data_IF_179291547810
#
_entry.id   IF_179291547810
#
_cell.length_a   1.000
_cell.length_b   1.000
_cell.length_c   1.000
_cell.angle_alpha   90.00
_cell.angle_beta   90.00
_cell.angle_gamma   90.00
#
_symmetry.space_group_name_H-M   'P 1'
#
loop_
_entity.id
_entity.type
_entity.pdbx_description
1 polymer ?
#
# COMPACT_ATOMS: atom_id res chain seq x y z
N UNK A 1 21.87 6.20 9.75
CA UNK A 1 20.90 6.63 9.08
C UNK A 1 20.59 7.86 9.81
N UNK A 2 19.87 8.94 8.96
CA UNK A 2 20.01 10.35 8.88
C UNK A 2 18.66 10.59 9.30
N UNK A 3 17.93 11.72 10.32
CA UNK A 3 17.04 11.77 10.43
C UNK A 3 16.46 12.41 9.91
N UNK A 4 14.77 12.49 9.52
CA UNK A 4 14.21 13.35 8.38
C UNK A 4 14.21 15.03 8.67
N UNK A 5 15.00 15.48 9.86
CA UNK A 5 15.00 16.85 9.84
C UNK A 5 16.14 17.46 10.04
N UNK A 6 17.08 16.37 9.59
CA UNK A 6 18.44 16.94 8.88
C UNK A 6 18.05 16.88 6.76
N UNK A 7 17.34 15.54 6.93
CA UNK A 7 16.81 16.14 5.18
C UNK A 7 16.08 17.36 4.97
N UNK A 8 15.19 17.98 5.70
CA UNK A 8 14.25 18.62 5.99
C UNK A 8 15.14 20.08 5.73
N UNK A 9 16.64 20.38 6.49
CA UNK A 9 17.18 21.38 6.48
C UNK A 9 18.05 21.55 5.80
N UNK A 10 18.36 20.16 4.83
CA UNK A 10 19.13 20.27 3.69
C UNK A 10 18.81 20.22 2.02
N UNK A 11 17.12 19.31 2.27
CA UNK A 11 17.09 19.18 0.97
C UNK A 11 15.31 19.85 0.67
N UNK A 12 15.18 20.17 1.82
CA UNK A 12 13.72 20.61 1.53
C UNK A 12 13.62 22.08 1.46
N UNK A 13 14.06 22.94 3.19
CA UNK A 13 13.91 24.39 3.35
C UNK A 13 14.44 25.32 2.66
N UNK A 14 16.04 24.51 2.22
CA UNK A 14 16.48 25.89 1.21
C UNK A 14 16.09 26.36 -0.39
N UNK A 15 15.23 25.22 -0.75
CA UNK A 15 14.30 25.22 -2.10
C UNK A 15 13.35 25.43 -1.86
N UNK A 16 12.48 25.76 -0.43
CA UNK A 16 11.22 26.42 -0.28
C UNK A 16 11.42 28.18 0.01
N UNK A 17 12.52 28.15 0.84
CA UNK A 17 12.68 29.40 0.93
C UNK A 17 13.11 30.27 -0.40
N UNK A 18 13.67 29.63 -1.12
CA UNK A 18 14.08 30.20 -1.95
C UNK A 18 13.19 30.49 -3.23
N UNK A 19 12.36 29.81 -3.44
CA UNK A 19 10.60 29.53 -4.35
C UNK A 19 9.61 30.93 -3.60
N UNK A 20 9.61 30.79 -2.14
CA UNK A 20 9.19 31.95 -1.27
C UNK A 20 9.40 33.24 -1.71
N UNK A 21 10.69 33.34 -1.79
CA UNK A 21 11.62 34.80 -1.74
C UNK A 21 11.31 35.34 -2.75
N UNK A 22 11.04 34.59 -4.27
CA UNK A 22 10.73 34.70 -5.49
C UNK A 22 9.33 35.64 -5.82
N UNK A 23 8.08 34.76 -4.85
CA UNK A 23 6.89 35.17 -5.00
C UNK A 23 6.50 36.58 -3.74
N UNK A 24 7.23 36.02 -2.58
CA UNK A 24 7.53 37.99 -1.65
C UNK A 24 8.11 39.27 -2.37
N UNK A 25 8.99 38.87 -3.44
CA UNK A 25 9.60 39.41 -4.24
C UNK A 25 8.92 40.42 -5.22
N UNK A 26 8.00 39.20 -5.72
CA UNK A 26 6.84 39.56 -7.14
C UNK A 26 5.75 40.15 -6.33
N UNK A 27 5.67 40.41 -4.70
CA UNK A 27 4.33 40.67 -4.13
C UNK A 27 4.73 42.61 -4.15
N UNK A 28 6.08 42.81 -4.16
CA UNK A 28 7.06 43.93 -3.59
C UNK A 28 7.16 44.13 -2.52
N UNK A 29 7.60 43.33 -1.56
CA UNK A 29 8.38 42.86 -0.32
C UNK A 29 9.90 43.33 -0.68
N UNK A 30 11.11 44.34 0.02
CA UNK A 30 11.79 44.64 0.12
C UNK A 30 12.73 43.26 0.10
N UNK A 31 13.95 43.34 -0.09
CA UNK A 31 15.36 41.95 0.42
C UNK A 31 15.46 41.92 1.53
N UNK A 32 15.34 43.14 2.07
CA UNK A 32 15.67 43.43 3.60
C UNK A 32 14.33 42.49 4.79
N UNK A 33 13.25 43.09 4.11
CA UNK A 33 11.75 42.48 4.35
C UNK A 33 11.70 41.30 4.54
N UNK A 34 12.33 40.67 3.08
CA UNK A 34 11.99 39.14 3.25
C UNK A 34 13.12 38.45 4.04
N UNK A 35 14.63 39.09 3.97
CA UNK A 35 15.60 38.17 5.45
C UNK A 35 15.09 38.18 6.43
N UNK A 36 14.59 38.71 6.71
CA UNK A 36 13.74 39.21 8.32
C UNK A 36 12.72 37.93 8.65
N UNK A 37 11.46 38.23 7.70
CA UNK A 37 10.40 36.97 7.73
C UNK A 37 11.02 35.66 7.42
N UNK A 38 12.15 35.48 6.49
CA UNK A 38 12.37 33.97 6.37
C UNK A 38 14.00 33.49 7.26
N UNK A 39 14.22 34.75 8.18
CA UNK A 39 15.03 34.47 8.72
C UNK A 39 16.68 33.63 8.14
N UNK A 40 16.59 34.69 7.52
CA UNK A 40 18.16 34.28 6.23
C UNK A 40 18.83 35.89 6.50
N UNK A 41 20.03 35.88 6.19
CA UNK A 41 20.85 36.91 5.52
C UNK A 41 20.24 37.74 4.24
N UNK A 42 20.46 38.90 4.46
CA UNK A 42 20.03 39.36 2.92
C UNK A 42 21.12 39.55 1.56
N UNK A 43 22.15 38.92 1.69
CA UNK A 43 22.82 37.94 0.69
C UNK A 43 22.29 36.37 -0.01
N UNK A 44 21.66 35.82 1.07
CA UNK A 44 21.29 35.05 0.49
C UNK A 44 19.71 35.18 -0.28
N UNK A 45 18.93 35.64 0.49
CA UNK A 45 18.11 36.35 -0.81
C UNK A 45 18.19 36.93 -1.89
N UNK A 46 19.47 37.58 -2.01
CA UNK A 46 20.30 37.95 -3.08
C UNK A 46 20.45 36.55 -4.05
N UNK A 47 21.38 36.05 -3.26
CA UNK A 47 21.12 34.29 -4.08
C UNK A 47 20.11 33.70 -4.52
N UNK A 48 19.07 33.72 -3.42
CA UNK A 48 17.87 33.18 -4.19
C UNK A 48 17.21 33.46 -5.24
N UNK A 49 17.18 35.21 -5.69
CA UNK A 49 16.33 36.11 -6.49
C UNK A 49 17.09 36.10 -7.97
N UNK A 50 18.18 35.40 -7.46
CA UNK A 50 19.25 35.68 -8.84
C UNK A 50 18.90 33.85 -9.85
N UNK A 51 18.22 33.01 -9.26
CA UNK A 51 17.68 31.94 -10.00
C UNK A 51 16.33 31.95 -9.83
N UNK A 52 16.12 31.18 -11.42
CA UNK A 52 14.86 31.38 -11.61
C UNK A 52 13.69 30.28 -11.01
N UNK A 53 12.59 30.45 -10.83
CA UNK A 53 11.92 29.80 -10.26
C UNK A 53 11.80 28.34 -10.59
N UNK A 54 12.05 28.07 -11.97
CA UNK A 54 11.72 26.46 -12.32
C UNK A 54 12.59 25.62 -11.65
N UNK A 55 14.12 26.14 -11.18
CA UNK A 55 15.16 25.60 -10.48
C UNK A 55 14.66 24.88 -9.03
N UNK A 56 13.89 25.98 -8.43
CA UNK A 56 13.54 25.65 -7.28
C UNK A 56 12.14 24.83 -7.24
N UNK A 57 11.05 24.64 -8.61
CA UNK A 57 9.80 23.94 -8.53
C UNK A 57 10.94 22.04 -9.06
N UNK A 58 11.78 22.25 -9.90
CA UNK A 58 12.51 21.30 -10.28
C UNK A 58 13.23 20.40 -9.16
N UNK A 59 14.16 21.07 -8.02
CA UNK A 59 14.55 20.22 -7.01
C UNK A 59 13.57 20.06 -5.89
N UNK A 60 12.46 21.03 -6.14
CA UNK A 60 11.34 20.22 -5.17
C UNK A 60 10.57 18.84 -5.81
N UNK A 61 10.48 18.73 -6.48
CA UNK A 61 10.00 17.76 -7.43
C UNK A 61 11.38 16.41 -7.53
N UNK A 62 12.14 16.62 -7.45
CA UNK A 62 13.30 15.63 -7.54
C UNK A 62 13.15 15.08 -6.18
N UNK A 63 13.02 15.52 -5.01
CA UNK A 63 13.11 15.03 -3.57
C UNK A 63 11.62 14.48 -3.46
N UNK A 64 10.52 14.65 -4.20
CA UNK A 64 9.75 13.69 -4.30
C UNK A 64 8.08 14.21 -4.39
N UNK A 65 7.84 15.40 -4.03
CA UNK A 65 6.79 16.73 -4.22
C UNK A 65 6.01 16.40 -5.84
N UNK A 66 4.62 16.78 -5.59
CA UNK A 66 4.10 16.74 -7.00
C UNK A 66 4.19 18.68 -6.70
N UNK A 67 3.48 18.52 -8.15
CA UNK A 67 3.19 20.08 -8.30
C UNK A 67 2.52 20.52 -7.71
N UNK A 68 1.30 19.87 -7.34
CA UNK A 68 -0.17 20.27 -6.48
C UNK A 68 0.65 20.37 -5.14
N UNK A 69 1.70 19.50 -4.60
CA UNK A 69 1.59 19.66 -3.06
C UNK A 69 2.63 20.85 -3.07
N UNK A 70 3.50 21.16 -4.04
CA UNK A 70 4.58 22.21 -3.89
C UNK A 70 3.62 23.68 -3.74
N UNK A 71 2.46 24.10 -5.31
CA UNK A 71 2.09 25.30 -5.14
C UNK A 71 0.72 25.03 -3.94
N UNK A 72 0.53 24.48 -3.28
CA UNK A 72 -0.12 24.52 -1.32
C UNK A 72 0.96 24.75 -0.60
N UNK A 73 2.22 23.66 -0.35
CA UNK A 73 2.41 24.29 0.48
C UNK A 73 3.83 25.38 0.19
N UNK A 74 3.91 25.79 -0.81
CA UNK A 74 4.74 27.38 -1.27
C UNK A 74 3.52 28.61 -0.91
N UNK A 75 2.34 28.08 -0.93
CA UNK A 75 0.94 29.08 -0.50
C UNK A 75 1.00 29.16 1.00
N UNK A 76 0.86 27.85 1.62
CA UNK A 76 0.83 28.13 3.36
C UNK A 76 2.28 28.60 3.94
N UNK A 77 3.77 28.19 3.27
CA UNK A 77 4.54 29.06 4.05
C UNK A 77 4.86 30.11 3.61
N UNK A 78 4.92 30.79 2.87
CA UNK A 78 4.51 32.12 2.70
C UNK A 78 3.57 32.61 3.58
N UNK A 79 2.05 32.43 3.84
CA UNK A 79 1.30 32.97 4.94
C UNK A 79 1.76 32.67 6.11
N UNK A 80 2.83 31.60 6.43
CA UNK A 80 3.49 31.25 7.71
C UNK A 80 4.29 32.33 8.12
N UNK A 81 5.17 32.84 7.21
CA UNK A 81 6.22 33.97 7.10
C UNK A 81 5.63 35.17 7.33
N UNK A 82 4.33 35.42 6.26
CA UNK A 82 4.13 36.99 6.40
C UNK A 82 3.82 36.98 7.90
N UNK A 83 2.58 36.24 8.20
CA UNK A 83 1.85 36.09 9.95
C UNK A 83 3.52 36.35 10.73
N UNK A 84 4.00 35.65 10.83
CA UNK A 84 5.61 36.06 12.02
C UNK A 84 5.42 35.73 13.06
N UNK A 85 5.99 36.14 14.21
CA UNK A 85 5.77 35.90 15.37
C UNK A 85 5.83 34.17 15.85
N UNK A 86 5.37 34.20 17.06
CA UNK A 86 4.92 32.63 17.48
C UNK A 86 4.21 32.08 16.37
N UNK A 87 3.34 32.14 15.96
CA UNK A 87 2.10 31.68 15.31
C UNK A 87 2.86 31.31 13.62
N UNK A 88 3.84 32.49 13.09
CA UNK A 88 4.13 32.38 11.70
C UNK A 88 5.17 31.17 12.24
N UNK A 89 5.63 31.19 13.15
CA UNK A 89 7.27 29.64 13.64
C UNK A 89 5.84 28.20 13.30
N UNK A 90 5.37 28.32 14.11
CA UNK A 90 4.04 27.09 14.31
C UNK A 90 3.82 27.04 12.96
N UNK A 91 3.14 27.54 12.20
CA UNK A 91 2.54 27.77 10.94
C UNK A 91 3.57 26.63 9.88
N UNK A 92 4.90 27.38 9.96
CA UNK A 92 6.11 27.08 9.03
C UNK A 92 6.65 25.22 9.81
N UNK A 93 6.65 24.85 11.23
CA UNK A 93 6.73 23.78 11.42
C UNK A 93 5.29 22.60 11.05
N UNK A 94 4.25 23.40 11.29
CA UNK A 94 2.87 22.64 10.41
C UNK A 94 3.41 22.36 8.96
N UNK A 95 3.71 22.90 7.77
CA UNK A 95 4.34 22.80 6.85
C UNK A 95 5.38 21.87 6.88
N UNK A 96 6.25 22.01 7.39
CA UNK A 96 7.59 20.92 7.18
C UNK A 96 6.66 19.97 7.84
N UNK A 97 5.92 19.32 8.95
CA UNK A 97 5.77 18.46 9.44
C UNK A 97 4.79 17.65 8.55
N UNK A 98 3.68 18.33 7.85
CA UNK A 98 2.88 17.79 6.59
C UNK A 98 3.53 17.65 5.60
N UNK A 99 4.33 17.70 5.05
CA UNK A 99 5.54 17.52 4.34
C UNK A 99 6.40 15.78 4.20
N UNK A 100 6.32 15.87 5.66
CA UNK A 100 6.99 14.41 6.23
C UNK A 100 5.96 13.48 6.01
N UNK A 101 4.80 14.11 6.99
CA UNK A 101 3.51 13.05 7.16
C UNK A 101 2.98 12.53 5.72
N UNK A 102 3.08 13.59 4.52
CA UNK A 102 2.21 13.09 3.50
C UNK A 102 2.94 11.52 2.92
N UNK A 103 4.08 11.25 3.15
CA UNK A 103 4.67 10.06 2.79
C UNK A 103 5.82 10.54 0.92
N UNK A 104 5.30 11.59 0.58
CA UNK A 104 5.74 12.00 -0.82
C UNK A 104 7.35 11.90 -0.54
N UNK A 105 8.16 12.77 0.25
CA UNK A 105 9.78 12.84 0.48
C UNK A 105 10.50 11.24 0.80
N UNK A 106 9.54 10.26 1.16
CA UNK A 106 10.38 9.14 1.52
C UNK A 106 11.09 8.21 0.82
N UNK A 107 10.50 7.87 -0.15
CA UNK A 107 11.65 7.34 -1.24
C UNK A 107 12.66 8.11 -1.50
N UNK A 108 13.09 9.74 -1.66
CA UNK A 108 14.08 10.13 -1.53
C UNK A 108 14.92 9.80 -0.33
N UNK A 109 14.13 10.17 0.69
CA UNK A 109 15.04 9.76 2.13
C UNK A 109 15.32 8.60 2.07
N UNK A 110 14.70 7.69 1.80
CA UNK A 110 15.15 5.90 1.60
C UNK A 110 16.51 6.35 0.97
N UNK A 111 16.41 6.16 -0.43
CA UNK A 111 17.20 6.41 -1.41
C UNK A 111 18.81 6.87 -1.00
N UNK A 112 18.74 8.00 -0.57
CA UNK A 112 19.67 9.59 -0.20
C UNK A 112 20.21 9.18 1.17
N UNK A 113 19.45 9.09 2.03
CA UNK A 113 19.93 8.91 3.50
C UNK A 113 20.03 7.83 3.61
N UNK A 114 20.32 7.02 3.22
CA UNK A 114 19.80 5.02 3.59
C UNK A 114 18.81 5.00 4.81
N UNK A 115 17.67 5.13 4.35
CA UNK A 115 16.79 4.78 5.71
C UNK A 115 16.12 3.49 5.26
N UNK A 116 15.55 2.43 6.48
CA UNK A 116 15.15 1.81 5.91
C UNK A 116 13.57 1.38 4.96
N UNK A 117 14.06 0.26 4.42
CA UNK A 117 12.92 0.51 3.04
C UNK A 117 11.95 0.23 3.28
N UNK A 118 11.09 -0.08 4.60
CA UNK A 118 9.69 -0.18 4.96
C UNK A 118 9.70 0.95 6.39
N UNK A 119 10.82 2.12 6.37
CA UNK A 119 10.08 3.04 7.28
C UNK A 119 9.20 3.99 6.82
N UNK A 120 7.99 3.92 7.80
CA UNK A 120 6.86 4.81 7.66
C UNK A 120 7.00 5.74 8.61
N UNK A 121 7.98 6.16 9.76
CA UNK A 121 8.04 6.51 10.99
C UNK A 121 7.41 8.34 11.23
N UNK A 122 7.09 8.61 9.84
CA UNK A 122 6.93 10.17 9.72
C UNK A 122 5.09 10.28 9.32
N UNK A 123 4.90 8.98 8.79
CA UNK A 123 3.45 8.75 8.43
C UNK A 123 2.77 8.61 9.61
N UNK A 124 3.22 7.63 10.57
CA UNK A 124 2.72 6.88 11.61
C UNK A 124 2.86 8.53 12.65
N UNK A 125 3.99 9.20 12.82
CA UNK A 125 4.07 9.90 14.39
C UNK A 125 3.18 11.46 13.96
N UNK A 126 3.37 11.86 12.68
CA UNK A 126 2.53 13.23 12.09
C UNK A 126 1.49 13.08 11.13
N UNK A 127 1.05 11.64 10.66
CA UNK A 127 0.06 11.49 9.54
C UNK A 127 -0.97 11.78 9.92
N UNK A 128 -2.74 12.05 9.53
CA UNK A 128 -3.46 12.28 9.69
C UNK A 128 -4.23 11.14 9.92
N UNK A 129 -5.83 10.63 10.78
CA UNK A 129 -5.70 9.62 11.09
C UNK A 129 -5.45 8.28 9.53
N UNK A 130 -6.44 8.23 8.86
CA UNK A 130 -6.35 8.11 7.52
C UNK A 130 -4.80 7.72 6.70
N UNK A 131 -3.46 8.65 7.29
CA UNK A 131 -2.49 8.54 6.71
C UNK A 131 -1.86 7.46 7.68
N UNK A 132 -1.89 7.69 8.73
CA UNK A 132 -1.58 6.46 9.89
C UNK A 132 -2.14 5.17 9.44
N UNK A 133 -3.44 5.03 9.39
CA UNK A 133 -4.09 4.02 8.62
C UNK A 133 -3.29 3.07 7.73
N UNK A 134 -3.60 3.69 6.53
CA UNK A 134 -3.27 3.31 5.16
C UNK A 134 -1.42 3.02 5.38
N UNK A 135 -0.51 3.85 6.84
CA UNK A 135 0.73 3.05 6.42
C UNK A 135 0.96 2.14 7.10
N UNK A 136 -0.20 1.65 8.29
CA UNK A 136 -0.44 0.81 8.86
C UNK A 136 -0.86 -0.80 8.38
N UNK A 137 -1.37 -0.55 7.49
CA UNK A 137 -2.26 -1.18 6.07
C UNK A 137 -1.09 -2.32 5.17
N UNK A 138 0.00 -0.98 4.35
CA UNK A 138 0.96 -1.44 3.85
C UNK A 138 2.07 -2.06 3.98
N UNK A 139 2.37 -1.65 5.82
CA UNK A 139 3.49 -1.95 6.79
C UNK A 139 3.09 -3.11 7.48
N UNK A 140 1.81 -3.95 7.62
CA UNK A 140 1.19 -5.40 7.71
C UNK A 140 0.90 -6.15 6.66
N UNK A 141 0.84 -6.05 5.18
CA UNK A 141 0.84 -6.84 4.02
C UNK A 141 2.91 -7.41 3.81
N UNK A 142 3.19 -6.04 3.69
CA UNK A 142 4.96 -5.78 3.69
C UNK A 142 5.42 -7.02 4.51
N UNK A 143 5.31 -7.11 5.67
CA UNK A 143 5.42 -7.93 6.94
C UNK A 143 5.23 -9.59 6.68
N UNK A 144 3.85 -9.34 6.55
CA UNK A 144 3.08 -10.88 5.63
C UNK A 144 3.89 -11.68 4.54
N UNK A 145 4.46 -10.53 3.72
CA UNK A 145 4.75 -11.28 2.57
C UNK A 145 6.55 -11.30 2.52
N UNK A 146 6.99 -10.60 3.42
CA UNK A 146 8.73 -11.70 3.99
C UNK A 146 8.83 -12.94 4.86
N UNK A 147 7.17 -12.85 5.40
CA UNK A 147 6.88 -14.07 6.08
C UNK A 147 6.83 -15.22 4.78
N UNK A 148 6.10 -14.74 4.05
CA UNK A 148 5.90 -15.94 2.42
C UNK A 148 7.34 -16.32 1.99
N UNK A 149 7.75 -15.40 1.22
CA UNK A 149 9.02 -15.28 1.03
C UNK A 149 10.30 -15.91 1.18
N UNK A 150 10.10 -16.59 3.20
CA UNK A 150 10.94 -16.89 3.63
C UNK A 150 10.36 -18.67 3.82
N UNK A 151 9.15 -18.80 3.36
CA UNK A 151 8.39 -20.41 3.59
C UNK A 151 8.79 -21.32 2.47
N UNK A 152 9.54 -22.44 2.41
CA UNK A 152 9.69 -23.19 1.64
C UNK A 152 8.85 -24.29 0.75
N UNK A 153 7.54 -23.96 1.74
CA UNK A 153 5.96 -25.00 1.35
C UNK A 153 5.33 -23.52 0.29
N UNK A 154 5.12 -22.43 0.76
CA UNK A 154 3.98 -21.22 0.17
C UNK A 154 4.62 -21.59 -1.40
N UNK A 155 5.53 -21.48 -2.08
CA UNK A 155 5.87 -21.85 -3.71
C UNK A 155 5.10 -23.11 -4.15
N UNK A 156 4.52 -23.89 -3.52
CA UNK A 156 3.58 -24.93 -3.82
C UNK A 156 2.40 -24.28 -4.48
N UNK A 157 2.10 -23.54 -3.47
CA UNK A 157 0.52 -22.72 -3.67
C UNK A 157 0.42 -22.10 -4.29
N UNK A 158 1.48 -21.03 -5.61
CA UNK A 158 1.70 -20.12 -6.63
C UNK A 158 0.94 -20.41 -7.27
N UNK A 159 -0.06 -19.66 -8.17
CA UNK A 159 -0.32 -20.52 -9.38
C UNK A 159 0.24 -19.91 -10.59
N UNK A 160 0.26 -20.20 -11.70
CA UNK A 160 0.53 -19.72 -12.86
C UNK A 160 0.45 -18.07 -13.36
N UNK A 161 -1.04 -17.53 -12.71
CA UNK A 161 -1.36 -15.98 -12.57
C UNK A 161 -0.74 -15.27 -11.57
N UNK A 162 0.32 -16.21 -10.82
CA UNK A 162 0.87 -15.07 -9.60
C UNK A 162 -0.25 -15.43 -8.78
N UNK A 163 0.06 -14.98 -7.33
CA UNK A 163 -0.40 -14.91 -6.23
C UNK A 163 -0.47 -13.29 -6.09
N UNK A 164 -1.48 -12.70 -5.02
CA UNK A 164 -1.62 -11.17 -4.67
C UNK A 164 -2.25 -11.10 -3.43
N UNK A 165 -1.50 -10.48 -2.44
CA UNK A 165 -2.25 -10.13 -0.95
C UNK A 165 -2.51 -8.89 -0.86
N UNK A 166 -3.80 -8.71 -0.17
CA UNK A 166 -4.40 -7.49 0.30
C UNK A 166 -5.35 -7.39 1.27
N UNK A 167 -5.10 -6.19 1.85
CA UNK A 167 -5.96 -5.92 2.65
C UNK A 167 -6.60 -4.70 3.08
N UNK A 168 -7.36 -4.66 3.11
CA UNK A 168 -8.73 -3.37 2.98
C UNK A 168 -8.42 -2.34 4.17
N UNK A 169 -8.66 -1.11 3.81
CA UNK A 169 -9.27 0.06 4.84
C UNK A 169 -10.29 -0.39 5.71
N UNK A 170 -10.31 0.18 6.93
CA UNK A 170 -11.61 -0.10 7.55
C UNK A 170 -13.02 -0.04 6.90
N UNK A 171 -12.75 1.39 6.00
CA UNK A 171 -14.64 1.63 5.72
C UNK A 171 -14.18 1.99 4.07
N UNK A 172 -13.38 0.88 3.28
CA UNK A 172 -13.04 0.62 1.62
C UNK A 172 -14.52 0.46 1.39
N UNK A 173 -14.47 1.21 0.11
CA UNK A 173 -15.42 0.92 -0.70
C UNK A 173 -14.94 0.64 -2.41
N UNK A 174 -14.09 1.05 -2.57
CA UNK A 174 -13.98 1.35 -3.42
C UNK A 174 -11.93 0.17 -3.85
N UNK A 175 -11.52 -0.23 -4.81
CA UNK A 175 -10.30 -0.64 -5.11
C UNK A 175 -8.99 -0.11 -4.72
N UNK A 176 -9.07 1.15 -4.44
CA UNK A 176 -8.17 2.40 -4.42
C UNK A 176 -8.20 2.44 -2.72
N UNK A 177 -9.19 1.86 -2.18
CA UNK A 177 -9.30 1.82 -0.28
C UNK A 177 -8.78 0.51 -0.05
N UNK A 178 -8.34 -0.33 -0.99
CA UNK A 178 -7.64 -1.66 -0.73
C UNK A 178 -6.29 -2.10 -1.03
N UNK A 179 -4.95 -2.37 -0.31
CA UNK A 179 -3.66 -2.04 -0.26
C UNK A 179 -3.52 -3.69 -0.81
N UNK A 180 -2.85 -3.75 -1.64
CA UNK A 180 -2.20 -4.95 -2.69
C UNK A 180 -0.83 -4.71 -3.23
N UNK A 181 -0.01 -6.28 -3.53
CA UNK A 181 1.19 -6.07 -4.10
C UNK A 181 1.35 -5.88 -5.55
N UNK A 182 2.09 -4.91 -5.87
CA UNK A 182 2.05 -4.26 -7.25
C UNK A 182 3.10 -5.83 -7.72
N UNK A 183 2.87 -5.63 -9.26
CA UNK A 183 3.50 -6.52 -9.98
C UNK A 183 3.10 -8.17 -9.20
N UNK A 184 2.56 -8.46 -8.43
CA UNK A 184 2.04 -9.78 -7.61
C UNK A 184 3.57 -9.89 -7.09
N UNK A 185 3.25 -11.71 -6.08
CA UNK A 185 3.67 -12.75 -5.67
C UNK A 185 4.36 -13.61 -6.51
N UNK A 186 5.32 -14.03 -6.75
CA UNK A 186 5.58 -14.99 -8.28
C UNK A 186 6.89 -16.10 -7.67
N UNK A 187 6.78 -17.06 -8.18
CA UNK A 187 7.47 -18.26 -8.50
C UNK A 187 8.78 -17.91 -9.05
N UNK A 188 10.08 -18.09 -8.18
CA UNK A 188 11.33 -17.22 -9.14
C UNK A 188 12.24 -18.66 -8.19
N UNK A 189 13.01 -19.42 -9.09
CA UNK A 189 13.98 -20.52 -8.25
C UNK A 189 13.50 -21.44 -7.17
N UNK A 190 11.90 -22.15 -7.59
CA UNK A 190 11.61 -22.38 -6.56
C UNK A 190 11.09 -21.36 -4.88
N UNK A 191 11.17 -20.56 -4.74
CA UNK A 191 10.75 -19.87 -3.82
C UNK A 191 9.89 -18.22 -4.42
N UNK A 192 9.12 -18.15 -3.21
CA UNK A 192 8.22 -16.85 -3.43
C UNK A 192 9.00 -15.37 -3.22
N UNK A 193 8.85 -14.62 -4.33
CA UNK A 193 8.99 -13.27 -4.64
C UNK A 193 8.17 -12.19 -4.56
N UNK A 194 8.11 -11.70 -4.02
CA UNK A 194 7.19 -10.45 -4.58
C UNK A 194 7.95 -9.07 -5.22
N UNK A 195 7.42 -8.89 -6.56
CA UNK A 195 7.73 -8.05 -7.74
C UNK A 195 8.19 -6.37 -7.31
N UNK A 196 7.36 -6.00 -6.06
CA UNK A 196 7.25 -4.54 -5.43
C UNK A 196 6.79 -4.99 -4.19
N UNK A 197 6.71 -3.79 -3.57
CA UNK A 197 6.26 -3.54 -1.95
C UNK A 197 4.24 -3.01 -2.01
N UNK A 198 3.88 -3.43 -1.39
CA UNK A 198 2.47 -3.26 -0.96
C UNK A 198 2.12 -1.74 -1.26
N UNK A 199 0.87 -1.41 -2.06
CA UNK A 199 0.66 -0.07 -2.10
C UNK A 199 -1.20 -0.10 -2.51
N UNK A 200 -1.73 1.07 -2.03
CA UNK A 200 -2.85 0.75 -2.52
C UNK A 200 -3.53 1.38 -3.94
N UNK A 201 -4.40 0.01 -4.24
CA UNK A 201 -4.58 -0.05 -5.64
C UNK A 201 -3.98 -1.12 -6.42
N UNK A 202 -2.63 -1.54 -5.81
CA UNK A 202 -1.69 -2.88 -6.08
C UNK A 202 -2.28 -3.97 -6.86
N UNK A 203 -3.65 -4.48 -6.79
CA UNK A 203 -4.59 -5.29 -6.83
C UNK A 203 -5.97 -5.20 -7.36
N UNK A 204 -6.34 -4.58 -8.53
CA UNK A 204 -7.21 -4.19 -9.14
C UNK A 204 -8.38 -5.70 -9.07
N UNK A 205 -8.60 -7.07 -9.28
CA UNK A 205 -9.12 -8.30 -9.38
C UNK A 205 -9.39 -8.68 -7.99
N UNK A 206 -8.25 -9.14 -6.95
CA UNK A 206 -8.75 -9.83 -5.71
C UNK A 206 -9.16 -8.58 -4.70
N UNK A 207 -9.20 -6.77 -5.23
CA UNK A 207 -9.51 -6.12 -4.38
C UNK A 207 -11.24 -6.07 -4.57
N UNK A 208 -11.60 -5.93 -6.15
CA UNK A 208 -12.82 -6.40 -6.30
C UNK A 208 -13.64 -7.55 -5.07
N UNK A 209 -12.79 -8.61 -5.22
CA UNK A 209 -13.33 -10.26 -4.71
C UNK A 209 -13.61 -10.25 -3.42
N UNK A 210 -12.59 -9.26 -3.04
CA UNK A 210 -12.24 -8.82 -1.26
C UNK A 210 -13.73 -8.01 -0.89
N UNK A 211 -13.72 -6.84 -1.70
CA UNK A 211 -15.01 -5.89 -1.43
C UNK A 211 -16.18 -6.70 -1.67
N UNK A 212 -16.82 -7.78 -2.75
CA UNK A 212 -17.97 -8.30 -2.96
C UNK A 212 -18.07 -8.97 -1.73
N UNK A 213 -17.14 -9.97 -0.74
CA UNK A 213 -17.16 -10.70 0.18
C UNK A 213 -17.92 -9.85 1.51
N UNK A 214 -16.62 -8.46 1.44
CA UNK A 214 -16.96 -7.36 2.67
C UNK A 214 -18.57 -7.40 3.07
N UNK A 215 -19.22 -6.85 1.62
CA UNK A 215 -20.04 -6.72 2.03
C UNK A 215 -21.42 -7.14 3.09
N UNK A 216 -20.81 -8.81 2.82
CA UNK A 216 -21.75 -9.77 3.19
C UNK A 216 -20.99 -9.78 4.61
N UNK A 217 -19.56 -10.36 4.83
CA UNK A 217 -18.84 -10.26 5.85
C UNK A 217 -18.23 -9.17 6.33
N UNK A 218 -18.61 -8.21 7.52
CA UNK A 218 -18.02 -6.70 7.27
C UNK A 218 -16.58 -7.36 8.25
N UNK A 219 -16.17 -8.29 8.67
CA UNK A 219 -15.43 -8.33 9.60
C UNK A 219 -14.02 -9.25 8.92
N UNK A 220 -14.55 -8.94 7.39
CA UNK A 220 -13.29 -10.00 6.69
C UNK A 220 -12.63 -8.75 5.80
N UNK A 221 -11.29 -8.31 6.17
CA UNK A 221 -10.56 -7.49 5.55
C UNK A 221 -9.64 -7.76 4.54
N UNK A 222 -8.92 -8.97 4.84
CA UNK A 222 -8.14 -9.66 3.77
C UNK A 222 -8.35 -10.82 3.16
N UNK A 223 -7.38 -10.66 1.81
CA UNK A 223 -7.44 -11.65 0.85
C UNK A 223 -6.09 -11.84 0.42
N UNK A 224 -6.23 -13.48 0.24
CA UNK A 224 -5.27 -14.05 -0.77
C UNK A 224 -5.43 -15.12 -1.79
N UNK A 225 -4.79 -14.86 -3.26
CA UNK A 225 -4.82 -15.41 -4.03
C UNK A 225 -4.40 -17.03 -4.33
N UNK A 226 -4.53 -17.94 -4.34
CA UNK A 226 -3.74 -19.21 -4.68
C UNK A 226 -4.30 -20.34 -5.35
N UNK A 227 -3.46 -21.28 -5.94
CA UNK A 227 -3.80 -22.03 -7.27
C UNK A 227 -5.13 -22.85 -6.05
N UNK A 228 -5.70 -23.95 -7.49
CA UNK A 228 -6.55 -24.78 -7.09
C UNK A 228 -6.63 -25.66 -7.54
N UNK A 229 -6.49 -26.87 -6.74
CA UNK A 229 -6.34 -28.30 -7.27
C UNK A 229 -7.34 -29.34 -6.40
N UNK A 230 -7.37 -30.86 -6.86
CA UNK A 230 -8.31 -31.79 -6.37
C UNK A 230 -7.48 -31.83 -4.82
N UNK A 231 -6.35 -31.48 -4.74
CA UNK A 231 -5.41 -31.90 -3.07
C UNK A 231 -5.74 -30.85 -2.09
N UNK A 232 -5.79 -29.12 -2.84
CA UNK A 232 -6.12 -28.33 -2.00
C UNK A 232 -7.47 -28.48 -1.47
N UNK A 233 -9.06 -29.19 -2.75
CA UNK A 233 -10.34 -29.31 -2.02
C UNK A 233 -9.87 -30.09 -0.96
N UNK A 234 -9.04 -31.10 -1.27
CA UNK A 234 -9.53 -32.45 -0.22
C UNK A 234 -8.86 -31.83 1.49
N UNK A 235 -7.81 -31.03 1.24
CA UNK A 235 -7.77 -30.46 2.49
C UNK A 235 -8.22 -29.39 3.28
N UNK A 236 -8.75 -28.34 2.83
CA UNK A 236 -10.01 -27.02 2.70
C UNK A 236 -11.08 -27.99 3.34
N UNK A 237 -11.56 -28.88 2.49
CA UNK A 237 -12.75 -30.19 3.43
C UNK A 237 -12.07 -30.53 4.56
N UNK A 238 -11.43 -31.27 4.41
CA UNK A 238 -10.58 -31.87 6.11
C UNK A 238 -10.80 -30.80 7.16
N UNK A 239 -10.19 -29.96 6.72
CA UNK A 239 -10.13 -28.42 8.01
C UNK A 239 -11.28 -28.28 8.09
N UNK A 240 -12.51 -28.29 7.77
CA UNK A 240 -13.49 -27.42 7.64
C UNK A 240 -14.21 -26.02 7.82
N UNK A 241 -13.15 -25.65 6.46
CA UNK A 241 -13.31 -24.30 6.15
C UNK A 241 -14.63 -24.16 5.51
N UNK A 242 -15.45 -23.03 5.68
CA UNK A 242 -16.60 -22.47 5.19
C UNK A 242 -16.12 -22.32 4.06
N UNK A 243 -16.36 -23.07 2.53
CA UNK A 243 -16.16 -22.51 1.28
C UNK A 243 -17.77 -22.66 0.51
N UNK A 244 -17.06 -21.20 -0.16
CA UNK A 244 -18.13 -20.86 -1.52
C UNK A 244 -17.58 -21.47 -2.57
N UNK A 245 -17.83 -22.58 -3.45
CA UNK A 245 -17.73 -22.87 -4.74
C UNK A 245 -18.61 -22.66 -5.39
N UNK A 246 -17.45 -21.90 -6.85
CA UNK A 246 -18.23 -21.17 -7.46
C UNK A 246 -18.57 -22.41 -8.95
N UNK A 247 -19.59 -22.81 -9.52
CA UNK A 247 -19.46 -23.86 -10.93
C UNK A 247 -19.07 -23.04 -11.88
N UNK A 248 -18.01 -24.45 -12.12
CA UNK A 248 -17.61 -24.59 -13.29
C UNK A 248 -18.18 -24.44 -14.76
N UNK A 249 -19.36 -23.99 -14.94
CA UNK A 249 -20.50 -24.65 -15.98
C UNK A 249 -20.59 -23.10 -17.30
N UNK A 250 -19.77 -22.02 -16.75
CA UNK A 250 -19.56 -20.99 -18.10
C UNK A 250 -18.44 -20.90 -18.28
N UNK A 251 -18.24 -20.04 -19.45
CA UNK A 251 -17.07 -19.52 -19.91
C UNK A 251 -17.20 -17.64 -19.10
N UNK A 252 -16.29 -17.77 -18.04
CA UNK A 252 -16.54 -16.67 -17.21
C UNK A 252 -15.08 -15.45 -17.24
N UNK A 253 -15.10 -14.80 -17.35
CA UNK A 253 -13.90 -13.82 -17.28
C UNK A 253 -13.80 -13.17 -15.76
N UNK A 254 -12.31 -12.97 -15.76
CA UNK A 254 -12.19 -12.77 -14.60
C UNK A 254 -12.86 -11.33 -13.95
N UNK A 255 -13.09 -10.80 -14.76
CA UNK A 255 -14.09 -9.80 -14.44
C UNK A 255 -15.72 -9.83 -13.54
N UNK A 256 -15.82 -11.15 -14.27
CA UNK A 256 -17.10 -11.55 -14.06
C UNK A 256 -17.33 -12.71 -12.46
N UNK A 257 -15.57 -12.55 -11.86
CA UNK A 257 -15.70 -13.42 -10.89
C UNK A 257 -16.18 -12.84 -9.43
N UNK A 258 -16.09 -11.58 -9.32
CA UNK A 258 -16.71 -10.33 -8.20
C UNK A 258 -18.27 -10.83 -7.98
N UNK A 259 -18.93 -10.26 -9.06
CA UNK A 259 -20.46 -10.54 -9.18
C UNK A 259 -20.82 -11.24 -9.02
N UNK A 260 -20.26 -12.54 -9.35
CA UNK A 260 -20.81 -13.92 -9.15
C UNK A 260 -20.63 -14.28 -7.44
N UNK A 261 -19.81 -14.21 -7.24
CA UNK A 261 -18.79 -14.69 -5.43
C UNK A 261 -20.27 -13.59 -4.73
N UNK A 262 -20.72 -12.28 -5.18
CA UNK A 262 -21.66 -11.39 -4.82
C UNK A 262 -23.50 -12.52 -4.72
N UNK A 263 -23.56 -12.62 -6.05
CA UNK A 263 -24.90 -13.27 -6.18
C UNK A 263 -24.87 -14.46 -4.96
N UNK A 264 -24.28 -15.38 -4.91
CA UNK A 264 -23.90 -16.30 -4.56
C UNK A 264 -23.78 -16.19 -2.96
N UNK A 265 -22.93 -15.30 -2.48
CA UNK A 265 -23.13 -14.50 -1.05
C UNK A 265 -24.74 -14.12 -0.33
N UNK A 266 -25.38 -14.02 -1.37
CA UNK A 266 -26.64 -13.02 -1.28
C UNK A 266 -27.61 -14.23 -1.02
N UNK A 267 -27.30 -15.10 -2.17
CA UNK A 267 -28.52 -16.42 -1.82
C UNK A 267 -28.23 -17.03 -1.32
N UNK A 268 -26.91 -17.75 -0.63
CA UNK A 268 -26.66 -18.10 0.91
C UNK A 268 -26.74 -17.94 2.07
N UNK A 269 -26.62 -16.45 1.93
CA UNK A 269 -26.93 -15.64 3.41
C UNK A 269 -28.68 -15.38 3.26
N UNK A 270 -29.32 -15.09 2.29
CA UNK A 270 -30.74 -14.59 2.82
C UNK A 270 -31.53 -16.42 3.35
N UNK A 271 -30.59 -17.44 3.07
CA UNK A 271 -31.19 -18.78 2.85
C UNK A 271 -31.00 -19.04 4.57
N UNK A 272 -29.75 -18.40 5.35
CA UNK A 272 -29.16 -19.07 6.33
C UNK A 272 -27.99 -20.25 6.19
N UNK A 273 -27.91 -20.58 4.94
CA UNK A 273 -26.77 -21.53 5.14
C UNK A 273 -25.68 -20.95 4.88
N UNK A 274 -25.00 -19.66 4.76
CA UNK A 274 -23.81 -19.28 5.43
C UNK A 274 -23.70 -18.63 6.56
N UNK A 275 -22.77 -18.25 7.87
CA UNK A 275 -22.47 -17.19 8.43
C UNK A 275 -21.45 -17.07 8.51
N UNK A 276 -20.55 -17.38 8.07
CA UNK A 276 -18.69 -17.46 7.88
C UNK A 276 -17.96 -17.67 6.80
N UNK A 277 -17.65 -16.93 6.12
CA UNK A 277 -16.49 -17.37 4.90
C UNK A 277 -14.96 -17.58 4.91
N UNK A 278 -14.45 -18.93 4.87
CA UNK A 278 -12.96 -19.12 5.12
C UNK A 278 -12.11 -18.93 3.34
N UNK A 279 -13.21 -19.20 2.42
CA UNK A 279 -12.35 -19.22 1.11
C UNK A 279 -13.68 -19.43 0.02
N UNK A 280 -13.31 -18.57 -0.90
CA UNK A 280 -13.89 -18.94 -2.35
C UNK A 280 -13.17 -19.89 -3.29
N UNK A 281 -13.61 -20.97 -3.77
CA UNK A 281 -12.58 -21.77 -4.72
C UNK A 281 -13.44 -21.76 -6.05
N UNK A 282 -12.43 -21.93 -7.41
CA UNK A 282 -12.80 -21.46 -8.48
C UNK A 282 -12.40 -22.39 -9.26
N UNK A 283 -13.06 -23.79 -10.22
CA UNK A 283 -12.37 -24.79 -11.07
C UNK A 283 -11.70 -24.64 -12.31
N UNK A 284 -12.01 -22.96 -12.52
CA UNK A 284 -11.49 -22.68 -13.28
C UNK A 284 -12.44 -22.95 -14.74
N UNK A 285 -12.55 -22.22 -15.97
CA UNK A 285 -13.45 -21.98 -17.00
C UNK A 285 -12.33 -22.19 -18.62
N UNK A 286 -12.63 -21.74 -19.62
CA UNK A 286 -11.78 -21.57 -20.59
C UNK A 286 -10.97 -20.03 -20.63
N UNK A 287 -9.63 -20.33 -20.77
CA UNK A 287 -9.15 -19.24 -20.56
C UNK A 287 -8.97 -18.44 -18.71
N UNK A 288 -9.42 -18.85 -17.80
CA UNK A 288 -9.24 -18.67 -16.54
C UNK A 288 -8.53 -20.21 -15.63
N UNK A 289 -7.60 -19.94 -14.79
CA UNK A 289 -7.01 -20.96 -14.28
C UNK A 289 -7.50 -20.72 -13.21
N UNK A 290 -7.91 -22.15 -12.45
CA UNK A 290 -8.34 -22.65 -11.22
C UNK A 290 -7.76 -21.86 -10.20
N UNK A 291 -8.96 -20.97 -9.23
CA UNK A 291 -7.74 -20.67 -8.03
C UNK A 291 -8.94 -20.65 -6.53
N UNK A 292 -8.55 -20.25 -5.73
CA UNK A 292 -8.58 -20.25 -4.42
C UNK A 292 -8.45 -19.54 -3.91
N UNK A 293 -9.76 -18.81 -3.40
CA UNK A 293 -9.36 -17.12 -2.66
C UNK A 293 -10.01 -17.46 -0.75
N UNK A 294 -8.44 -16.95 -0.35
CA UNK A 294 -8.55 -17.21 1.01
C UNK A 294 -8.72 -16.03 1.96
N UNK A 295 -9.81 -16.19 3.32
CA UNK A 295 -10.01 -14.67 3.55
C UNK A 295 -10.04 -14.91 5.23
N UNK A 296 -9.81 -13.74 5.60
CA UNK A 296 -9.79 -12.83 6.93
C UNK A 296 -9.65 -11.70 7.22
N UNK A 297 -9.74 -11.63 8.81
CA UNK A 297 -9.99 -10.64 9.39
C UNK A 297 -8.75 -9.35 9.50
N UNK A 298 -7.63 -9.91 8.55
CA UNK A 298 -6.52 -9.15 8.74
C UNK A 298 -5.50 -10.19 7.94
N UNK A 299 -3.78 -9.93 8.13
CA UNK A 299 -3.13 -10.36 6.72
C UNK A 299 -2.52 -11.46 7.97
N UNK A 300 -2.49 -11.39 9.38
CA UNK A 300 -2.09 -12.49 10.67
C UNK A 300 -2.95 -13.45 10.30
N UNK A 301 -4.52 -13.32 10.26
CA UNK A 301 -5.00 -14.42 9.99
C UNK A 301 -5.06 -15.42 8.31
N UNK A 302 -4.62 -14.95 7.37
CA UNK A 302 -4.64 -14.79 6.18
C UNK A 302 -3.64 -15.53 5.77
N UNK A 303 -2.20 -15.36 6.34
CA UNK A 303 -0.70 -16.00 6.47
C UNK A 303 -0.96 -16.75 7.27
N UNK A 304 -1.98 -17.27 8.22
CA UNK A 304 -1.41 -18.43 8.75
C UNK A 304 -2.07 -19.53 8.48
N UNK A 305 -3.58 -19.11 7.55
CA UNK A 305 -4.58 -19.95 6.97
C UNK A 305 -3.64 -20.64 5.72
N UNK A 306 -3.16 -20.05 5.16
CA UNK A 306 -2.07 -19.98 4.14
C UNK A 306 -0.59 -20.84 4.29
N UNK A 307 0.03 -20.69 5.28
CA UNK A 307 0.76 -21.35 5.77
C UNK A 307 0.39 -22.92 6.13
N UNK A 308 -0.36 -23.18 6.93
CA UNK A 308 -1.04 -24.40 7.47
C UNK A 308 -0.97 -25.02 6.19
N UNK A 309 -2.16 -24.52 5.09
CA UNK A 309 -2.20 -25.20 4.06
C UNK A 309 -1.25 -25.54 2.95
N UNK A 310 -0.32 -24.79 2.84
CA UNK A 310 1.40 -25.00 2.47
C UNK A 310 1.42 -26.50 2.77
N UNK A 311 1.88 -25.80 4.55
CA UNK A 311 2.36 -27.58 4.92
C UNK A 311 1.81 -29.01 4.79
N UNK A 312 0.37 -28.78 4.68
CA UNK A 312 -0.79 -29.51 4.40
C UNK A 312 -0.21 -30.13 3.01
N UNK A 313 -0.45 -29.34 2.13
CA UNK A 313 0.03 -29.91 0.74
C UNK A 313 1.00 -30.31 0.61
N UNK A 314 2.22 -29.67 0.89
CA UNK A 314 3.71 -30.68 1.06
C UNK A 314 3.64 -32.13 1.10
N UNK A 315 3.11 -31.99 2.67
CA UNK A 315 2.79 -33.38 3.42
C UNK A 315 2.71 -34.84 2.59
N UNK A 316 0.94 -34.20 1.79
CA UNK A 316 0.39 -34.70 0.70
C UNK A 316 1.06 -35.56 -0.40
N UNK A 317 2.03 -34.70 -1.60
CA UNK A 317 3.24 -34.32 -2.21
C UNK A 317 4.20 -35.63 -1.57
N UNK A 318 4.86 -35.87 -0.58
CA UNK A 318 5.82 -36.36 -0.17
C UNK A 318 5.01 -38.10 -0.21
N UNK A 319 3.60 -38.27 0.60
CA UNK A 319 3.11 -39.33 0.56
C UNK A 319 3.09 -40.13 -0.81
N UNK A 320 2.25 -39.38 -1.87
CA UNK A 320 2.25 -39.16 -3.26
C UNK A 320 3.44 -39.95 -4.18
N UNK A 321 4.46 -39.79 -3.52
CA UNK A 321 5.75 -40.15 -3.98
C UNK A 321 6.08 -41.41 -3.59
N UNK A 322 5.81 -42.06 -2.58
CA UNK A 322 6.43 -42.68 -1.84
C UNK A 322 5.56 -44.09 -2.17
N UNK A 323 4.30 -44.03 -2.13
CA UNK A 323 3.31 -44.95 -2.58
C UNK A 323 3.19 -45.07 -4.27
N UNK A 324 4.13 -44.58 -4.89
CA UNK A 324 4.13 -44.82 -6.43
C UNK A 324 5.61 -45.43 -6.65
N UNK A 325 6.76 -46.22 -5.88
CA UNK A 325 7.62 -46.79 -5.25
C UNK A 325 7.25 -48.23 -5.06
#
# INVERSE_FOLDING_TARGET
MKDPFEFLAKDYLPWMKGLVSIDLSQRGYSQSKISTMLGVTQPSINYYLRKEKKEYLSRLQRIGLTEQSIKEQEGEFREAVVAGGSEGMLRTMQVMLNALASGELCNYHKKVYRAPSDCDACMRLWGSGDQKERSRIVSSLNRAVSVLESSSTFPLLIPEVNTNFVLAARDARSEKDVAGIEGRIVKLRGMARAMSGAEFGGSGHLASVLLAVKKFFPKINSAMNIRYDRAIHEILTSLHWKLLELPASEPLTSEQIPHLVEERLSEMCRNGKITSLDAVTHAGSIGIEPSTYIFGADTEEVLRKVLDLAAAYASRRTETVHNRH
#
